data_IF_592885052402
#
_entry.id   IF_592885052402
#
_cell.length_a   1.000
_cell.length_b   1.000
_cell.length_c   1.000
_cell.angle_alpha   90.00
_cell.angle_beta   90.00
_cell.angle_gamma   90.00
#
_symmetry.space_group_name_H-M   'P 1'
#
loop_
_entity.id
_entity.type
_entity.pdbx_description
1 polymer ?
#
# COMPACT_ATOMS: atom_id res chain seq x y z
N UNK A 1 22.38 -12.42 -37.86
CA UNK A 1 20.84 -10.75 -36.92
C UNK A 1 20.06 -11.21 -36.00
N UNK A 2 19.07 -12.12 -36.70
CA UNK A 2 17.92 -12.14 -35.84
C UNK A 2 18.48 -13.08 -34.51
N UNK A 3 19.22 -13.75 -34.85
CA UNK A 3 19.52 -14.09 -32.92
C UNK A 3 19.75 -13.15 -32.28
N UNK A 4 20.57 -11.96 -32.59
CA UNK A 4 21.03 -11.06 -31.69
C UNK A 4 19.83 -10.43 -30.96
N UNK A 5 18.92 -9.56 -32.22
CA UNK A 5 17.95 -9.21 -31.71
C UNK A 5 16.69 -10.08 -30.47
N UNK A 6 16.78 -11.35 -30.83
CA UNK A 6 16.01 -12.08 -30.70
C UNK A 6 16.54 -12.87 -28.91
N UNK A 7 17.84 -12.59 -28.40
CA UNK A 7 18.48 -12.31 -27.16
C UNK A 7 18.22 -11.03 -26.76
N UNK A 8 18.26 -9.59 -27.32
CA UNK A 8 18.06 -8.35 -26.44
C UNK A 8 16.51 -8.46 -26.61
N UNK A 9 16.14 -9.08 -26.88
CA UNK A 9 14.07 -8.86 -26.64
C UNK A 9 14.02 -9.80 -25.39
N UNK A 10 14.42 -11.22 -25.35
CA UNK A 10 14.66 -11.90 -24.45
C UNK A 10 15.19 -11.83 -23.21
N UNK A 11 16.19 -10.42 -23.38
CA UNK A 11 16.58 -10.48 -22.19
C UNK A 11 16.08 -9.01 -21.44
N UNK A 12 15.78 -8.03 -22.27
CA UNK A 12 14.54 -7.46 -22.17
C UNK A 12 12.92 -8.05 -21.31
N UNK A 13 12.89 -8.92 -21.61
CA UNK A 13 11.46 -9.17 -21.24
C UNK A 13 12.13 -9.99 -19.69
N UNK A 14 13.13 -10.92 -19.70
CA UNK A 14 13.75 -11.05 -18.34
C UNK A 14 14.12 -10.79 -17.01
N UNK A 15 14.10 -9.42 -17.70
CA UNK A 15 14.96 -8.10 -16.41
C UNK A 15 13.33 -7.46 -16.32
N UNK A 16 11.93 -6.64 -17.30
CA UNK A 16 10.82 -6.53 -16.65
C UNK A 16 10.22 -7.66 -15.98
N UNK A 17 10.15 -9.09 -16.34
CA UNK A 17 9.95 -10.14 -15.36
C UNK A 17 10.17 -10.06 -13.86
N UNK A 18 11.61 -9.91 -14.08
CA UNK A 18 12.34 -9.82 -12.77
C UNK A 18 11.79 -8.47 -11.66
N UNK A 19 11.91 -7.52 -12.44
CA UNK A 19 11.86 -5.89 -11.80
C UNK A 19 10.33 -6.23 -11.37
N UNK A 20 9.24 -7.04 -12.12
CA UNK A 20 7.48 -7.09 -11.60
C UNK A 20 7.76 -7.94 -9.96
N UNK A 21 8.58 -8.97 -11.00
CA UNK A 21 8.41 -9.48 -8.66
C UNK A 21 8.79 -8.76 -7.69
N UNK A 22 10.12 -8.65 -7.89
CA UNK A 22 10.80 -7.63 -7.12
C UNK A 22 9.96 -6.59 -6.35
N UNK A 23 9.01 -6.11 -7.49
CA UNK A 23 8.17 -4.80 -6.53
C UNK A 23 6.97 -5.34 -6.12
N UNK A 24 6.46 -6.37 -6.27
CA UNK A 24 5.36 -7.23 -6.06
C UNK A 24 5.94 -7.45 -4.59
N UNK A 25 6.98 -8.00 -4.26
CA UNK A 25 7.16 -8.65 -3.42
C UNK A 25 7.61 -7.58 -2.23
N UNK A 26 7.96 -6.81 -2.73
CA UNK A 26 8.34 -5.17 -2.10
C UNK A 26 6.82 -5.04 -1.19
N UNK A 27 5.80 -4.40 -2.46
CA UNK A 27 4.08 -4.36 -2.15
C UNK A 27 3.75 -5.53 -1.03
N UNK A 28 3.98 -6.97 -1.21
CA UNK A 28 3.52 -7.58 0.04
C UNK A 28 4.03 -7.45 1.15
N UNK A 29 5.54 -6.97 1.26
CA UNK A 29 6.35 -7.20 2.51
C UNK A 29 5.52 -6.07 3.34
N UNK A 30 5.06 -4.61 2.44
CA UNK A 30 4.60 -3.22 3.42
C UNK A 30 3.45 -4.04 3.85
N UNK A 31 2.50 -4.63 3.07
CA UNK A 31 1.14 -4.47 3.26
C UNK A 31 1.42 -5.34 4.90
N UNK A 32 2.06 -6.68 4.84
CA UNK A 32 2.36 -7.07 5.78
C UNK A 32 2.86 -6.77 7.33
N UNK A 33 3.61 -5.72 6.55
CA UNK A 33 4.34 -4.68 7.85
C UNK A 33 2.77 -3.38 8.39
N UNK A 34 2.17 -3.22 7.53
CA UNK A 34 1.15 -2.35 8.01
C UNK A 34 0.39 -2.94 9.04
N UNK A 35 -0.30 -4.53 8.22
CA UNK A 35 -1.20 -5.65 8.86
C UNK A 35 -0.78 -5.72 10.39
N UNK A 36 0.72 -6.07 10.60
CA UNK A 36 1.30 -6.35 11.75
C UNK A 36 1.20 -4.93 13.10
N UNK A 37 1.29 -4.12 11.93
CA UNK A 37 1.02 -3.11 13.35
C UNK A 37 -0.08 -2.55 13.41
N UNK A 38 -0.87 -2.79 12.48
CA UNK A 38 -2.18 -2.89 12.92
C UNK A 38 -2.94 -3.39 14.46
N UNK A 39 -2.55 -5.13 13.89
CA UNK A 39 -3.13 -5.70 14.96
C UNK A 39 -2.11 -5.83 16.51
N UNK A 40 -0.98 -5.65 16.19
CA UNK A 40 -0.18 -5.81 17.37
C UNK A 40 0.18 -4.77 18.14
N UNK A 41 0.09 -3.47 17.52
CA UNK A 41 0.42 -1.88 18.69
C UNK A 41 -1.23 -0.63 18.20
N UNK A 42 -2.13 -1.25 17.44
CA UNK A 42 -3.11 -0.88 17.46
C UNK A 42 -4.58 -1.67 18.01
N UNK A 43 -4.22 -2.39 17.95
CA UNK A 43 -5.49 -3.77 18.63
C UNK A 43 -6.20 -4.00 17.89
N UNK A 44 -5.92 -3.97 16.05
CA UNK A 44 -7.04 -4.70 15.35
C UNK A 44 -7.29 -5.82 14.89
N UNK A 45 -8.19 -6.97 14.61
CA UNK A 45 -8.05 -8.08 14.02
C UNK A 45 -8.13 -8.13 12.57
N UNK A 46 -7.32 -9.03 12.43
CA UNK A 46 -7.54 -9.74 10.89
C UNK A 46 -8.81 -9.22 10.05
N UNK A 47 -10.08 -9.57 10.41
CA UNK A 47 -10.95 -9.31 10.04
C UNK A 47 -11.91 -8.18 10.34
N UNK A 48 -10.95 -7.57 10.84
CA UNK A 48 -11.58 -6.00 11.03
C UNK A 48 -11.09 -4.91 8.99
N UNK A 49 -10.32 -5.86 8.68
CA UNK A 49 -9.49 -4.97 7.54
C UNK A 49 -10.18 -5.45 6.15
N UNK A 50 -10.91 -4.88 5.13
CA UNK A 50 -11.45 -5.51 4.35
C UNK A 50 -10.41 -5.36 3.43
N UNK A 51 -9.60 -4.28 2.87
CA UNK A 51 -8.83 -4.53 1.95
C UNK A 51 -7.37 -3.90 2.57
N UNK A 52 -5.84 -4.22 2.01
CA UNK A 52 -4.78 -3.61 2.00
C UNK A 52 -3.72 -3.70 1.04
N UNK A 53 -3.36 -2.62 0.70
CA UNK A 53 -2.48 -2.71 -0.73
C UNK A 53 -1.62 -1.14 -0.35
N UNK A 54 -0.55 -1.86 -1.24
CA UNK A 54 0.75 -1.01 -1.54
C UNK A 54 0.73 -0.39 -2.64
N UNK A 55 1.19 0.87 -3.00
CA UNK A 55 1.15 1.81 -3.83
C UNK A 55 2.77 2.29 -3.80
N UNK A 56 3.44 3.12 -4.78
CA UNK A 56 4.62 3.06 -5.14
C UNK A 56 4.43 4.51 -6.48
N UNK A 57 4.43 5.66 -5.31
CA UNK A 57 4.50 6.97 -6.53
C UNK A 57 5.58 7.99 -6.33
N UNK A 58 5.03 8.99 -6.42
CA UNK A 58 5.91 10.42 -6.15
C UNK A 58 6.07 11.30 -4.63
N UNK A 59 5.04 10.97 -4.12
CA UNK A 59 4.96 11.70 -2.67
C UNK A 59 3.48 11.17 -2.35
N UNK A 60 3.76 10.76 -1.15
CA UNK A 60 4.97 9.63 -0.80
C UNK A 60 5.35 8.41 -1.60
N UNK A 61 6.75 8.30 -1.64
CA UNK A 61 7.14 7.19 -2.41
C UNK A 61 5.92 6.02 -2.37
N UNK A 62 6.24 5.83 -1.16
CA UNK A 62 5.67 4.25 -0.80
C UNK A 62 4.00 4.49 0.34
N UNK A 63 3.16 4.18 -0.47
CA UNK A 63 1.85 4.39 0.51
C UNK A 63 1.48 3.21 0.65
N UNK A 64 0.65 2.59 1.56
CA UNK A 64 0.07 1.42 2.24
C UNK A 64 -1.30 1.68 2.79
N UNK A 65 -2.59 1.71 2.05
CA UNK A 65 -3.83 1.76 2.20
C UNK A 65 -4.69 0.49 2.51
N UNK A 66 -5.82 1.15 3.69
CA UNK A 66 -6.04 0.06 4.22
C UNK A 66 -7.70 0.51 4.19
N UNK A 67 -8.83 -0.18 4.05
CA UNK A 67 -10.29 0.14 3.74
C UNK A 67 -10.50 -1.47 5.12
N UNK A 68 -11.26 -0.39 6.03
CA UNK A 68 -11.61 -1.73 7.52
C UNK A 68 -13.23 -1.68 6.84
N UNK A 69 -13.59 -2.71 7.12
CA UNK A 69 -14.81 -3.42 7.30
C UNK A 69 -15.97 -2.46 7.79
N UNK A 70 -15.66 -1.86 8.65
CA UNK A 70 -16.60 -0.80 9.17
C UNK A 70 -17.03 0.28 8.78
N UNK A 71 -16.02 0.47 7.87
CA UNK A 71 -15.80 1.76 7.40
C UNK A 71 -15.40 1.95 6.11
N UNK A 72 -16.20 1.33 4.94
CA UNK A 72 -15.84 0.70 3.56
C UNK A 72 -16.03 2.26 3.02
N UNK A 73 -16.48 3.33 3.22
CA UNK A 73 -16.26 4.61 2.74
C UNK A 73 -15.24 5.10 2.81
N UNK A 74 -14.11 5.02 3.90
CA UNK A 74 -13.01 5.45 4.22
C UNK A 74 -11.82 4.99 3.82
N UNK A 75 -10.61 5.78 2.97
CA UNK A 75 -9.53 5.04 2.68
C UNK A 75 -8.67 5.73 3.86
N UNK A 76 -7.43 4.27 4.37
CA UNK A 76 -6.41 5.60 5.69
C UNK A 76 -5.15 5.16 4.56
N UNK A 77 -4.71 6.34 5.09
CA UNK A 77 -3.00 5.97 4.28
C UNK A 77 -2.04 6.09 5.52
N UNK A 78 -0.92 4.78 5.10
CA UNK A 78 -0.15 4.27 6.18
C UNK A 78 1.28 4.34 5.62
N UNK A 79 2.76 5.05 5.86
CA UNK A 79 3.40 4.98 5.86
C UNK A 79 4.80 4.51 6.73
N UNK A 80 5.81 4.07 6.38
CA UNK A 80 6.75 3.60 7.14
C UNK A 80 7.79 4.87 6.78
N UNK A 81 8.75 5.15 8.23
CA UNK A 81 9.56 6.32 8.24
C UNK A 81 10.42 5.99 9.49
N UNK A 82 11.31 6.20 9.31
CA UNK A 82 12.77 5.68 10.77
C UNK A 82 12.21 4.52 11.06
N UNK A 83 11.62 3.21 10.37
CA UNK A 83 11.02 1.98 11.03
C UNK A 83 10.12 2.05 11.44
N UNK A 84 9.40 3.41 11.67
CA UNK A 84 8.03 3.50 12.07
C UNK A 84 6.38 3.68 11.46
N UNK A 85 6.02 2.72 11.13
CA UNK A 85 4.46 2.54 10.46
C UNK A 85 3.96 4.02 11.24
N UNK A 86 3.09 4.43 10.66
CA UNK A 86 2.05 5.65 11.17
C UNK A 86 0.87 6.07 9.92
N UNK A 87 -0.08 6.56 10.41
CA UNK A 87 -0.82 6.81 9.28
C UNK A 87 -1.18 8.64 9.01
N UNK A 88 -0.67 8.71 7.89
CA UNK A 88 0.07 9.91 7.47
C UNK A 88 -1.27 11.11 6.38
N UNK A 89 -2.65 9.84 6.48
CA UNK A 89 -3.51 10.31 5.99
C UNK A 89 -4.83 9.74 5.27
N UNK A 90 -6.01 10.50 5.49
CA UNK A 90 -7.23 9.70 5.07
C UNK A 90 -8.10 10.36 4.01
N UNK A 91 -8.88 9.66 3.44
CA UNK A 91 -9.84 10.64 2.31
C UNK A 91 -10.70 9.57 1.66
N UNK A 92 -12.11 9.64 1.30
CA UNK A 92 -13.23 9.11 0.94
C UNK A 92 -12.58 8.03 0.06
N UNK A 93 -13.53 6.66 -0.02
CA UNK A 93 -13.10 6.17 -1.51
C UNK A 93 -13.94 6.84 -2.83
N UNK A 94 -14.73 7.49 -2.89
CA UNK A 94 -15.40 8.04 -3.43
C UNK A 94 -15.17 9.31 -3.38
N UNK A 95 -15.27 10.67 -4.38
CA UNK A 95 -15.40 11.85 -4.59
C UNK A 95 -14.39 12.50 -3.50
N UNK A 96 -14.53 14.26 -3.10
CA UNK A 96 -13.64 14.73 -2.50
C UNK A 96 -14.13 14.97 -0.74
N UNK A 97 -12.81 14.86 0.34
CA UNK A 97 -13.40 15.56 1.44
C UNK A 97 -14.05 16.54 1.34
N UNK A 98 -14.79 16.65 1.98
CA UNK A 98 -15.98 18.18 2.33
C UNK A 98 -15.57 18.88 3.78
N UNK A 99 -14.75 18.03 4.46
CA UNK A 99 -14.33 18.53 5.71
C UNK A 99 -15.13 18.22 6.83
N UNK A 100 -16.14 17.38 6.83
CA UNK A 100 -17.27 17.18 7.33
C UNK A 100 -17.57 15.66 7.45
N UNK A 101 -16.17 14.89 7.38
CA UNK A 101 -16.16 13.28 7.28
C UNK A 101 -15.78 12.98 8.40
N UNK A 102 -16.40 12.15 9.51
CA UNK A 102 -15.76 11.74 10.29
C UNK A 102 -14.72 10.27 10.68
N UNK A 103 -13.66 10.51 10.57
CA UNK A 103 -12.68 8.93 9.98
C UNK A 103 -12.64 8.22 11.08
N UNK A 104 -13.01 6.82 11.65
CA UNK A 104 -13.60 6.14 12.75
C UNK A 104 -12.19 5.51 13.26
N UNK A 105 -11.30 5.34 12.42
CA UNK A 105 -9.75 5.25 12.49
C UNK A 105 -8.60 5.81 12.60
N UNK A 106 -8.95 7.62 12.74
CA UNK A 106 -8.39 8.64 12.43
C UNK A 106 -6.91 8.16 13.53
N UNK A 107 -5.68 8.12 13.27
CA UNK A 107 -4.73 8.25 14.35
C UNK A 107 -4.34 9.45 14.37
N UNK A 108 -4.33 10.08 15.74
CA UNK A 108 -4.20 11.57 16.25
C UNK A 108 -2.61 11.72 16.69
N UNK A 109 -1.77 12.58 16.18
CA UNK A 109 -0.52 12.74 16.47
C UNK A 109 -0.37 13.80 17.76
#
# INVERSE_FOLDING_TARGET
>A
MKKKSFVIVFSLVLLISIGTLVLQSFKNKMNSEVESYLINQRGYAKQDLSEIYTQVGKAPLVSTTVIFNDDLSSRYFYRKENGKIYQYSRAPVSGVDDGRTVYKHEEKF
#
